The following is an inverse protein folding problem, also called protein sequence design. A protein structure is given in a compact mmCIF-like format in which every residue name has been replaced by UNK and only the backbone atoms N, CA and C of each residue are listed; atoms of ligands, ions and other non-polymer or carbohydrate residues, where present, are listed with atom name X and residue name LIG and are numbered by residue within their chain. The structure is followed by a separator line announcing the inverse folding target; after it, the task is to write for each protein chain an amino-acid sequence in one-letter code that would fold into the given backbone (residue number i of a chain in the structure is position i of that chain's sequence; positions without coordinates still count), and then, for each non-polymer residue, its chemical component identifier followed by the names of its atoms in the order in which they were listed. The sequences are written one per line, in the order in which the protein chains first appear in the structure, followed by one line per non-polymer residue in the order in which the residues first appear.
data_IF_986947635565
#
_entry.id   IF_986947635565
#
_cell.length_a   1.000
_cell.length_b   1.000
_cell.length_c   1.000
_cell.angle_alpha   90.00
_cell.angle_beta   90.00
_cell.angle_gamma   90.00
#
_symmetry.space_group_name_H-M   'P 1'
#
loop_
_entity.id
_entity.type
_entity.pdbx_description
1 polymer ?
#
# COMPACT_ATOMS: atom_id res chain seq x y z
N UNK A 1 -18.48 15.55 -6.06
CA UNK A 1 -18.87 14.63 -6.54
C UNK A 1 -17.79 13.44 -6.46
N UNK A 2 -18.05 12.53 -5.79
CA UNK A 2 -17.01 11.34 -5.97
C UNK A 2 -17.46 10.29 -6.52
N UNK A 3 -16.46 9.86 -7.98
CA UNK A 3 -17.07 9.13 -8.73
C UNK A 3 -16.58 7.86 -7.53
N UNK A 4 -18.40 7.19 -7.35
CA UNK A 4 -17.73 6.16 -6.66
C UNK A 4 -17.64 4.42 -7.25
N UNK A 5 -16.73 4.18 -6.98
CA UNK A 5 -16.48 2.95 -7.80
C UNK A 5 -17.68 1.28 -7.22
N UNK A 6 -17.75 0.97 -8.70
CA UNK A 6 -18.98 0.15 -8.78
C UNK A 6 -17.99 -1.18 -7.93
N UNK A 7 -19.12 -1.24 -6.98
CA UNK A 7 -18.56 -2.60 -5.93
C UNK A 7 -18.94 -3.91 -6.16
N UNK A 8 -19.29 -4.43 -7.81
CA UNK A 8 -19.02 -5.57 -8.23
C UNK A 8 -17.84 -5.88 -8.87
N UNK A 9 -17.28 -4.52 -9.05
CA UNK A 9 -15.73 -5.01 -9.77
C UNK A 9 -15.12 -5.41 -9.03
N UNK A 10 -13.85 -5.77 -9.24
CA UNK A 10 -12.74 -6.79 -8.68
C UNK A 10 -12.24 -5.59 -7.89
N UNK A 11 -12.12 -4.23 -8.97
CA UNK A 11 -11.21 -3.25 -8.15
C UNK A 11 -11.86 -2.46 -6.79
N UNK A 12 -13.83 -2.48 -7.14
CA UNK A 12 -14.66 -1.80 -6.24
C UNK A 12 -14.45 -3.04 -4.87
N UNK A 13 -14.69 -4.46 -4.92
CA UNK A 13 -14.55 -5.60 -3.93
C UNK A 13 -13.16 -5.43 -3.08
N UNK A 14 -11.97 -4.96 -3.53
CA UNK A 14 -10.51 -4.61 -3.00
C UNK A 14 -11.11 -3.32 -1.96
N UNK A 15 -11.45 -2.05 -2.84
CA UNK A 15 -12.09 -1.29 -1.99
C UNK A 15 -12.46 -1.37 -0.73
N UNK A 16 -13.72 -2.34 -0.92
CA UNK A 16 -14.79 -2.50 0.04
C UNK A 16 -13.40 -3.38 1.09
N UNK A 17 -12.89 -4.16 0.58
CA UNK A 17 -11.95 -5.44 1.16
C UNK A 17 -11.42 -4.28 2.47
N UNK A 18 -10.49 -3.44 2.08
CA UNK A 18 -9.41 -2.57 2.22
C UNK A 18 -9.99 -1.26 3.18
N UNK A 19 -10.78 -0.68 3.08
CA UNK A 19 -12.01 0.17 3.84
C UNK A 19 -11.96 -0.79 4.95
N UNK A 20 -13.16 -2.05 4.86
CA UNK A 20 -13.66 -2.76 6.28
C UNK A 20 -11.85 -3.45 7.14
N UNK A 21 -10.80 -3.50 6.43
CA UNK A 21 -9.72 -3.78 7.23
C UNK A 21 -9.32 -2.32 7.77
N UNK A 22 -9.58 -1.41 7.89
CA UNK A 22 -9.20 0.03 8.21
C UNK A 22 -10.19 0.35 9.24
N UNK A 23 -11.03 -0.12 9.03
CA UNK A 23 -12.47 -0.21 9.95
C UNK A 23 -12.41 -0.53 11.31
N UNK A 24 -11.84 -1.83 10.60
CA UNK A 24 -11.81 -2.76 11.86
C UNK A 24 -10.71 -2.68 12.98
N UNK A 25 -9.58 -1.93 12.25
CA UNK A 25 -8.52 -1.96 13.17
C UNK A 25 -8.89 -0.69 13.56
N UNK A 26 -9.53 0.35 13.10
CA UNK A 26 -9.91 1.78 14.03
C UNK A 26 -11.01 1.92 14.76
N UNK A 27 -11.82 0.96 14.73
CA UNK A 27 -12.91 0.78 15.89
C UNK A 27 -14.10 1.13 14.47
N UNK A 28 -15.48 0.63 14.76
CA UNK A 28 -16.26 0.77 14.54
C UNK A 28 -17.14 2.53 14.02
N UNK A 29 -16.71 3.42 15.26
CA UNK A 29 -17.13 4.76 15.08
C UNK A 29 -15.99 5.63 14.72
N UNK A 30 -15.48 6.08 13.29
CA UNK A 30 -14.82 6.74 12.43
C UNK A 30 -15.78 7.98 12.66
N UNK A 31 -14.70 9.57 13.37
CA UNK A 31 -15.28 10.55 12.86
C UNK A 31 -14.73 10.66 11.54
N UNK A 32 -15.83 12.14 10.94
CA UNK A 32 -15.74 12.19 9.60
C UNK A 32 -14.45 12.83 8.83
N UNK A 33 -13.49 13.08 9.77
CA UNK A 33 -11.86 13.65 9.17
C UNK A 33 -11.27 12.08 8.78
N UNK A 34 -11.44 11.11 10.38
CA UNK A 34 -11.14 9.66 10.02
C UNK A 34 -11.40 9.20 8.77
N UNK A 35 -13.07 9.07 8.60
CA UNK A 35 -13.51 8.22 7.40
C UNK A 35 -12.97 8.51 5.99
N UNK A 36 -12.88 9.92 6.53
CA UNK A 36 -12.19 10.80 4.96
C UNK A 36 -10.78 10.21 4.54
N UNK A 37 -9.60 10.01 5.90
CA UNK A 37 -8.07 9.66 5.87
C UNK A 37 -8.46 8.01 5.24
N UNK A 38 -9.01 7.35 5.68
CA UNK A 38 -10.10 5.78 4.89
C UNK A 38 -9.91 6.10 4.01
N UNK A 39 -10.60 6.39 3.23
CA UNK A 39 -11.04 6.59 1.75
C UNK A 39 -10.15 6.85 1.10
N UNK A 40 -8.68 7.84 1.33
CA UNK A 40 -7.99 8.82 0.97
C UNK A 40 -6.61 7.23 0.50
N UNK A 41 -6.72 6.27 2.20
CA UNK A 41 -5.61 5.43 2.20
C UNK A 41 -5.91 4.46 1.11
N UNK A 42 -6.88 3.72 1.13
CA UNK A 42 -7.54 2.84 0.26
C UNK A 42 -7.43 3.13 -1.00
N UNK A 43 -7.91 4.91 -1.86
CA UNK A 43 -7.51 4.64 -3.02
C UNK A 43 -6.24 4.84 -3.24
N UNK A 44 -5.17 4.86 -2.58
CA UNK A 44 -3.64 5.68 -2.62
C UNK A 44 -3.16 3.38 -2.61
N UNK A 45 -3.55 2.51 -2.13
CA UNK A 45 -3.68 1.02 -1.67
C UNK A 45 -3.74 0.61 -2.85
N UNK A 46 -4.75 0.95 -3.70
CA UNK A 46 -5.10 0.95 -4.81
C UNK A 46 -4.40 1.07 -5.86
N UNK A 47 -4.04 2.49 -6.36
CA UNK A 47 -3.55 2.83 -6.99
C UNK A 47 -2.05 2.52 -7.01
N UNK A 48 -1.42 1.72 -5.50
CA UNK A 48 -0.30 1.48 -5.71
C UNK A 48 0.18 -0.23 -6.24
N UNK A 49 -1.23 -0.51 -5.91
CA UNK A 49 -1.68 -2.01 -6.93
C UNK A 49 -1.72 -2.22 -8.18
N UNK A 50 -2.22 -0.94 -8.76
CA UNK A 50 -2.26 -1.23 -10.04
C UNK A 50 -1.15 -0.81 -10.70
N UNK A 51 0.01 0.11 -9.71
CA UNK A 51 1.34 1.05 -11.00
C UNK A 51 1.85 -0.36 -10.34
N UNK A 52 2.12 -1.18 -9.66
CA UNK A 52 2.87 -2.23 -9.25
C UNK A 52 2.75 -3.46 -10.17
N UNK A 53 1.28 -3.55 -10.17
CA UNK A 53 1.07 -4.82 -11.36
C UNK A 53 1.52 -4.01 -12.94
N UNK A 54 1.26 -3.21 -13.40
CA UNK A 54 1.78 -2.46 -14.43
C UNK A 54 3.47 -2.50 -14.64
N UNK A 55 3.88 -2.56 -13.32
CA UNK A 55 5.52 -2.66 -13.52
C UNK A 55 6.14 -4.09 -13.61
N UNK A 56 5.35 -4.80 -12.65
CA UNK A 56 5.70 -6.29 -13.09
C UNK A 56 5.41 -6.59 -14.59
N UNK A 57 4.34 -6.47 -14.93
CA UNK A 57 3.75 -6.89 -16.65
C UNK A 57 4.66 -6.54 -17.64
N UNK A 58 4.74 -5.10 -17.79
CA UNK A 58 5.99 -4.38 -18.13
C UNK A 58 7.88 -4.46 -18.11
N UNK A 59 8.17 -5.06 -16.85
CA UNK A 59 9.24 -4.80 -15.94
C UNK A 59 9.50 -3.72 -15.36
N UNK A 60 9.99 -4.07 -14.33
CA UNK A 60 10.68 -2.64 -13.65
C UNK A 60 11.57 -1.96 -14.04
N UNK A 61 12.50 -2.52 -14.27
CA UNK A 61 13.69 -1.71 -15.44
C UNK A 61 13.12 -2.11 -17.28
N UNK A 62 13.08 -0.65 -17.89
CA UNK A 62 13.31 -0.61 -19.15
C UNK A 62 14.39 -0.09 -19.57
N UNK A 63 15.49 -0.54 -20.29
CA UNK A 63 16.59 -0.20 -20.91
C UNK A 63 17.53 0.32 -20.07
N UNK A 64 17.13 0.20 -18.67
CA UNK A 64 18.22 0.49 -17.55
C UNK A 64 18.03 1.55 -16.51
N UNK A 65 16.73 2.35 -16.69
CA UNK A 65 16.16 3.26 -16.16
C UNK A 65 14.49 2.79 -15.73
N UNK A 66 14.13 2.77 -14.56
CA UNK A 66 12.74 2.38 -13.90
C UNK A 66 12.12 2.74 -14.20
N UNK A 67 11.04 1.93 -14.96
CA UNK A 67 9.96 2.20 -15.42
C UNK A 67 8.59 3.25 -14.58
N UNK A 68 8.15 4.12 -15.37
CA UNK A 68 7.27 5.34 -14.96
C UNK A 68 6.07 4.58 -13.67
N UNK A 69 5.77 3.46 -14.01
CA UNK A 69 4.65 2.72 -13.04
C UNK A 69 5.35 1.89 -11.90
N UNK A 70 6.68 2.18 -11.46
CA UNK A 70 7.62 2.02 -10.66
C UNK A 70 7.27 3.14 -9.44
N UNK A 71 7.78 4.31 -10.19
CA UNK A 71 7.48 5.61 -9.92
C UNK A 71 6.10 5.77 -9.26
N UNK A 72 5.52 5.92 -9.94
CA UNK A 72 4.15 5.62 -9.20
C UNK A 72 3.48 4.70 -8.12
N UNK A 73 4.18 3.57 -8.42
CA UNK A 73 3.91 2.70 -7.08
C UNK A 73 4.63 3.20 -5.81
N UNK A 74 6.05 3.77 -6.18
CA UNK A 74 6.48 4.46 -4.61
C UNK A 74 5.96 5.59 -3.99
N UNK A 75 5.47 6.56 -4.99
CA UNK A 75 5.00 7.81 -4.36
C UNK A 75 3.44 7.41 -4.12
N UNK A 76 2.61 6.61 -4.55
CA UNK A 76 0.79 6.15 -3.64
C UNK A 76 1.78 5.46 -2.27
N UNK A 77 2.29 4.36 -2.37
CA UNK A 77 2.97 3.70 -1.48
C UNK A 77 3.58 4.49 -0.39
N UNK A 78 4.23 5.40 -0.88
CA UNK A 78 4.61 6.88 0.08
C UNK A 78 3.64 7.56 0.88
N UNK A 79 3.12 8.17 -0.23
CA UNK A 79 1.31 9.05 0.44
C UNK A 79 0.54 7.82 1.58
N UNK A 80 0.86 6.82 0.96
CA UNK A 80 -0.64 6.08 1.92
C UNK A 80 -0.21 5.54 3.08
N UNK A 81 1.37 5.71 3.52
CA UNK A 81 1.82 5.44 4.75
C UNK A 81 1.79 6.78 5.35
N UNK A 82 1.91 8.01 5.17
CA UNK A 82 2.09 9.15 5.21
C UNK A 82 0.26 9.20 6.28
N UNK A 83 -0.54 8.52 5.23
CA UNK A 83 -2.19 9.02 5.75
C UNK A 83 -2.20 7.81 6.59
N UNK A 84 -1.78 6.77 6.76
CA UNK A 84 -1.98 5.37 7.75
C UNK A 84 -1.31 6.36 9.15
N UNK A 85 -0.44 6.94 8.95
CA UNK A 85 0.76 7.84 10.34
C UNK A 85 -0.43 8.57 10.86
N UNK A 86 -1.12 9.46 9.72
CA UNK A 86 -2.03 10.21 10.87
C UNK A 86 -3.51 9.86 11.23
N UNK A 87 -3.84 8.63 10.87
CA UNK A 87 -4.63 7.57 11.23
C UNK A 87 -4.40 6.79 12.94
N UNK A 88 -2.92 7.20 12.89
CA UNK A 88 -2.28 6.61 14.00
C UNK A 88 -1.80 5.05 13.68
N UNK A 89 -2.13 4.39 12.63
CA UNK A 89 -1.42 3.25 12.34
C UNK A 89 0.25 3.27 11.85
N UNK A 90 0.76 3.10 13.13
CA UNK A 90 2.13 2.67 12.90
C UNK A 90 2.63 1.55 12.26
N UNK A 91 3.74 1.42 11.14
CA UNK A 91 4.61 0.46 10.76
C UNK A 91 5.51 0.12 12.22
N UNK A 92 5.05 -1.35 12.22
CA UNK A 92 6.28 -1.55 13.64
C UNK A 92 7.67 -2.03 13.34
N UNK A 93 8.48 -1.31 14.11
CA UNK A 93 10.14 -1.20 13.47
C UNK A 93 10.59 -2.50 13.66
N UNK A 94 11.05 -2.82 12.51
CA UNK A 94 11.62 -4.16 12.28
C UNK A 94 12.95 -3.34 12.66
N UNK A 95 13.50 -4.54 13.22
CA UNK A 95 15.16 -4.50 13.57
C UNK A 95 15.89 -4.65 11.70
N UNK A 96 16.37 -3.90 11.53
CA UNK A 96 17.40 -3.77 10.16
C UNK A 96 18.71 -4.53 10.69
N UNK A 97 18.40 -5.31 10.23
CA UNK A 97 19.70 -6.72 10.01
C UNK A 97 20.99 -6.22 8.82
N UNK A 98 22.00 -6.26 9.26
CA UNK A 98 22.88 -6.25 7.77
C UNK A 98 22.59 -6.88 6.56
N UNK A 99 22.83 -6.25 5.41
CA UNK A 99 23.03 -7.31 4.42
C UNK A 99 23.45 -8.15 4.55
N UNK A 100 24.85 -8.24 5.23
CA UNK A 100 25.97 -9.53 5.72
C UNK A 100 24.98 -10.06 6.55
N UNK A 101 24.30 -10.00 7.46
CA UNK A 101 23.56 -10.43 8.60
C UNK A 101 22.61 -11.20 8.12
N UNK A 102 21.85 -10.71 7.12
CA UNK A 102 20.42 -11.83 6.29
C UNK A 102 21.33 -12.58 5.31
N UNK A 103 22.26 -12.34 5.17
CA UNK A 103 22.69 -13.30 3.86
C UNK A 103 23.48 -14.48 5.15
N UNK A 104 23.75 -14.30 6.31
CA UNK A 104 24.14 -14.79 7.16
C UNK A 104 23.45 -15.97 7.65
N UNK A 105 22.06 -15.53 7.70
CA UNK A 105 20.89 -16.24 8.48
C UNK A 105 20.23 -16.97 7.77
N UNK A 106 20.56 -16.85 6.21
CA UNK A 106 19.62 -17.43 5.23
C UNK A 106 20.48 -18.67 4.77
N UNK A 107 22.11 -18.17 4.86
CA UNK A 107 22.93 -19.50 4.82
C UNK A 107 23.36 -20.50 5.26
N UNK A 108 22.79 -20.07 7.05
CA UNK A 108 23.23 -20.90 8.02
C UNK A 108 22.06 -22.55 8.39
N UNK A 109 22.42 -23.05 7.55
CA UNK A 109 21.78 -24.60 7.75
C UNK A 109 23.11 -25.16 6.69
N UNK A 110 24.41 -25.53 7.36
CA UNK A 110 24.93 -26.87 6.81
C UNK A 110 25.75 -26.97 8.93
#
# INVERSE_FOLDING_TARGET
MTAQLDGRTRLGKLYKEHVRALEIHLGDDLSPPQARLVDQATRLALLASIAWQEALDRGVFVNGEPCPALDTFMRAAGQEREVLKLLGIQRPEKEVISLQEYLAKQGGAE
#
